data_IF_954679554243
#
_entry.id   IF_954679554243
#
_cell.length_a   1.000
_cell.length_b   1.000
_cell.length_c   1.000
_cell.angle_alpha   90.00
_cell.angle_beta   90.00
_cell.angle_gamma   90.00
#
_symmetry.space_group_name_H-M   'P 1'
#
loop_
_entity.id
_entity.type
_entity.pdbx_description
1 polymer ?
#
# COMPACT_ATOMS: atom_id res chain seq x y z
N UNK A 1 -13.13 -29.74 -9.05
CA UNK A 1 -12.05 -29.58 -7.62
C UNK A 1 -10.57 -30.34 -8.06
N UNK A 2 -10.58 -31.67 -8.12
CA UNK A 2 -9.40 -32.56 -8.34
C UNK A 2 -8.25 -32.51 -9.53
N UNK A 3 -9.21 -32.41 -10.79
CA UNK A 3 -8.48 -31.63 -12.06
C UNK A 3 -7.86 -30.26 -12.32
N UNK A 4 -8.55 -29.34 -10.98
CA UNK A 4 -7.83 -28.05 -10.90
C UNK A 4 -6.78 -27.78 -10.04
N UNK A 5 -6.70 -28.60 -8.85
CA UNK A 5 -5.51 -29.09 -8.49
C UNK A 5 -4.16 -29.47 -9.16
N UNK A 6 -4.48 -30.68 -9.81
CA UNK A 6 -3.54 -31.01 -11.02
C UNK A 6 -2.99 -30.25 -12.27
N UNK A 7 -4.15 -29.15 -12.48
CA UNK A 7 -3.68 -27.80 -13.45
C UNK A 7 -2.63 -26.92 -12.96
N UNK A 8 -3.48 -26.67 -11.70
CA UNK A 8 -2.79 -25.44 -10.77
C UNK A 8 -1.05 -26.17 -10.48
N UNK A 9 -0.92 -27.16 -10.38
CA UNK A 9 0.52 -28.06 -9.84
C UNK A 9 1.58 -27.85 -11.20
N UNK A 10 1.14 -28.29 -12.36
CA UNK A 10 1.81 -28.82 -13.48
C UNK A 10 2.00 -26.77 -14.41
N UNK A 11 1.26 -26.44 -13.93
CA UNK A 11 1.28 -24.51 -14.54
C UNK A 11 2.55 -23.94 -13.56
N UNK A 12 2.47 -24.43 -12.00
CA UNK A 12 3.78 -24.18 -11.05
C UNK A 12 5.13 -24.45 -11.43
N UNK A 13 4.54 -25.53 -11.63
CA UNK A 13 6.08 -26.15 -11.55
C UNK A 13 7.11 -25.97 -13.10
N UNK A 14 6.34 -25.82 -14.31
CA UNK A 14 6.43 -25.25 -15.43
C UNK A 14 7.14 -23.61 -15.36
N UNK A 15 6.76 -22.96 -14.55
CA UNK A 15 6.92 -21.77 -13.29
C UNK A 15 8.31 -21.58 -12.90
N UNK A 16 8.12 -22.37 -11.99
CA UNK A 16 9.42 -22.59 -11.27
C UNK A 16 10.61 -22.39 -11.94
N UNK A 17 10.82 -23.42 -12.81
CA UNK A 17 11.62 -23.69 -14.03
C UNK A 17 12.01 -23.01 -14.88
N UNK A 18 11.24 -21.59 -15.07
CA UNK A 18 12.05 -20.24 -15.48
C UNK A 18 11.95 -19.19 -14.23
N UNK A 19 11.67 -19.29 -13.50
CA UNK A 19 11.81 -18.61 -12.35
C UNK A 19 13.45 -19.01 -12.01
N UNK A 20 13.97 -20.14 -11.48
CA UNK A 20 15.26 -20.61 -11.74
C UNK A 20 16.06 -19.99 -12.74
N UNK A 21 15.85 -19.81 -14.14
CA UNK A 21 16.74 -19.60 -15.00
C UNK A 21 16.78 -18.03 -15.09
N UNK A 22 15.42 -17.48 -15.24
CA UNK A 22 15.32 -16.17 -14.71
C UNK A 22 16.28 -15.13 -13.51
N UNK A 23 16.47 -16.03 -12.24
CA UNK A 23 17.34 -16.18 -11.18
C UNK A 23 18.70 -16.37 -11.55
N UNK A 24 19.13 -17.20 -12.38
CA UNK A 24 20.26 -17.48 -12.69
C UNK A 24 21.31 -16.02 -14.11
N UNK A 25 20.12 -15.98 -14.69
CA UNK A 25 20.15 -14.52 -15.60
C UNK A 25 20.73 -12.89 -14.63
N UNK A 26 19.54 -12.83 -13.45
CA UNK A 26 20.14 -12.12 -12.22
C UNK A 26 21.05 -12.15 -11.59
N UNK A 27 21.51 -13.42 -11.07
CA UNK A 27 22.92 -13.35 -10.56
C UNK A 27 24.25 -12.31 -11.49
N UNK A 28 23.89 -12.78 -12.86
CA UNK A 28 24.83 -12.20 -13.74
C UNK A 28 24.68 -10.72 -13.85
N UNK A 29 23.18 -10.13 -13.66
CA UNK A 29 22.96 -8.89 -14.33
C UNK A 29 23.00 -7.90 -12.92
N UNK A 30 23.35 -8.95 -11.25
CA UNK A 30 23.27 -8.08 -10.50
C UNK A 30 24.85 -7.66 -10.20
N UNK A 31 25.64 -8.50 -10.78
CA UNK A 31 27.41 -8.50 -11.24
C UNK A 31 27.77 -7.50 -12.00
N UNK A 32 26.49 -7.07 -13.01
CA UNK A 32 26.75 -6.12 -13.74
C UNK A 32 26.61 -4.30 -13.51
N UNK A 33 25.05 -4.63 -12.28
CA UNK A 33 25.17 -3.30 -11.45
C UNK A 33 25.81 -3.01 -10.44
N UNK A 34 26.45 -3.92 -9.81
CA UNK A 34 27.69 -3.34 -8.89
C UNK A 34 28.81 -2.79 -9.55
N UNK A 35 28.97 -2.32 -10.73
CA UNK A 35 30.04 -1.78 -11.76
C UNK A 35 29.93 -0.22 -11.29
N UNK A 36 28.90 0.70 -11.05
CA UNK A 36 28.89 2.08 -10.83
C UNK A 36 28.82 2.47 -9.49
N UNK A 37 29.51 2.26 -8.26
CA UNK A 37 29.90 2.89 -7.28
C UNK A 37 30.10 4.35 -6.74
N UNK A 38 29.34 5.20 -7.23
CA UNK A 38 29.80 6.42 -6.85
C UNK A 38 28.67 7.12 -5.26
N UNK A 39 29.23 7.33 -4.46
CA UNK A 39 28.09 7.93 -3.17
C UNK A 39 28.07 9.79 -3.80
N UNK A 40 27.10 9.93 -3.05
CA UNK A 40 26.50 11.57 -3.27
C UNK A 40 27.44 12.05 -2.84
N UNK A 41 28.32 13.46 -3.66
CA UNK A 41 28.88 13.89 -2.46
C UNK A 41 28.40 15.44 -1.24
N UNK A 42 27.00 15.65 -2.27
CA UNK A 42 26.36 16.28 -1.35
C UNK A 42 25.59 15.89 -0.17
N UNK A 43 25.03 14.79 -0.19
CA UNK A 43 24.99 13.81 0.86
C UNK A 43 26.30 13.90 2.25
N UNK A 44 27.27 13.68 1.39
CA UNK A 44 28.71 13.68 2.62
C UNK A 44 28.46 14.99 2.66
N UNK A 45 28.63 15.98 2.15
CA UNK A 45 28.64 17.37 2.41
C UNK A 45 27.95 17.90 3.78
N UNK A 46 26.67 17.38 3.56
CA UNK A 46 25.91 17.78 4.73
C UNK A 46 26.11 17.33 5.69
N UNK A 47 26.53 15.75 5.67
CA UNK A 47 26.75 14.82 6.95
C UNK A 47 28.23 15.78 7.81
N UNK A 48 28.84 16.40 6.79
CA UNK A 48 30.20 16.56 7.30
C UNK A 48 30.31 18.02 7.88
N UNK A 49 29.39 19.34 7.30
CA UNK A 49 29.22 20.39 7.71
C UNK A 49 27.90 20.68 9.04
N UNK A 50 27.32 19.66 9.38
CA UNK A 50 26.61 19.88 10.81
C UNK A 50 26.63 19.18 11.91
N UNK A 51 27.31 19.83 12.77
CA UNK A 51 27.83 19.12 14.05
C UNK A 51 27.21 18.49 14.40
N UNK A 52 25.69 18.16 14.39
CA UNK A 52 24.85 17.17 15.07
C UNK A 52 24.93 15.70 14.73
N UNK A 53 25.66 15.68 13.22
CA UNK A 53 25.94 14.20 12.45
C UNK A 53 27.54 14.01 12.62
N UNK A 54 27.96 14.84 13.51
CA UNK A 54 29.68 14.40 14.09
C UNK A 54 29.64 12.65 14.22
N UNK A 55 30.21 12.04 13.36
CA UNK A 55 30.85 10.35 13.58
C UNK A 55 29.72 9.37 12.97
N UNK A 56 28.52 10.10 12.15
CA UNK A 56 27.76 9.50 12.20
C UNK A 56 27.85 8.72 10.87
N UNK A 57 28.84 9.81 9.71
CA UNK A 57 29.41 9.32 8.39
C UNK A 57 29.73 7.67 8.40
N UNK A 58 30.66 7.56 9.84
CA UNK A 58 31.83 6.63 9.93
C UNK A 58 30.47 4.61 10.36
N UNK A 59 29.49 5.15 10.42
CA UNK A 59 28.49 4.51 11.26
C UNK A 59 27.56 4.09 10.41
N UNK A 60 27.33 4.44 9.11
CA UNK A 60 26.60 4.44 7.78
C UNK A 60 27.13 3.52 6.96
N UNK A 61 26.09 2.72 6.20
CA UNK A 61 26.44 2.06 4.93
C UNK A 61 26.55 2.39 4.08
N UNK A 62 27.56 2.63 3.10
CA UNK A 62 27.60 2.76 1.72
C UNK A 62 26.41 3.01 1.06
N UNK A 63 25.80 2.51 0.96
CA UNK A 63 24.16 2.40 -0.08
C UNK A 63 23.45 4.04 0.46
N UNK A 64 23.38 3.79 2.08
CA UNK A 64 22.53 5.22 2.36
C UNK A 64 23.25 6.78 1.99
N UNK A 65 24.34 6.21 1.59
CA UNK A 65 24.91 7.72 1.01
C UNK A 65 24.82 7.94 -0.46
N UNK A 66 23.82 7.08 -1.27
CA UNK A 66 23.96 7.47 -2.95
C UNK A 66 22.55 8.18 -2.28
N UNK A 67 21.96 8.78 -3.86
CA UNK A 67 20.84 8.73 -4.04
C UNK A 67 20.06 7.98 -5.09
N UNK A 68 18.76 7.75 -4.53
CA UNK A 68 17.74 6.60 -5.50
C UNK A 68 16.43 7.88 -6.23
N UNK A 69 15.77 6.80 -7.29
CA UNK A 69 14.43 7.15 -7.19
C UNK A 69 13.49 6.89 -6.60
N UNK A 70 14.04 5.73 -6.46
CA UNK A 70 12.60 4.66 -5.07
C UNK A 70 13.59 3.97 -4.75
N UNK A 71 13.79 4.62 -3.46
CA UNK A 71 14.49 3.59 -2.29
C UNK A 71 13.78 2.32 -1.90
N UNK A 72 13.84 1.77 -1.48
CA UNK A 72 13.41 0.42 -0.89
C UNK A 72 13.06 0.68 0.35
N UNK A 73 13.96 1.47 1.25
CA UNK A 73 13.79 1.48 2.89
C UNK A 73 14.13 3.32 2.86
N UNK A 74 13.49 3.29 4.23
CA UNK A 74 14.11 5.16 4.47
C UNK A 74 13.82 5.16 6.10
N UNK A 75 14.89 5.65 6.39
CA UNK A 75 15.38 5.45 8.21
C UNK A 75 16.10 6.78 8.20
N UNK A 76 15.69 7.34 9.37
CA UNK A 76 16.02 8.66 10.31
C UNK A 76 16.93 9.23 10.85
N UNK A 77 17.60 10.02 10.58
CA UNK A 77 19.19 10.22 10.71
C UNK A 77 19.51 11.17 11.96
N UNK A 78 18.29 12.35 12.18
CA UNK A 78 18.39 13.14 13.11
C UNK A 78 17.67 12.76 14.51
N UNK A 79 18.40 13.45 15.43
CA UNK A 79 17.67 12.96 16.67
C UNK A 79 16.50 13.97 17.17
N UNK A 80 16.85 15.03 17.03
CA UNK A 80 15.48 16.08 17.33
C UNK A 80 14.54 16.05 16.34
N UNK A 81 14.55 15.75 15.32
CA UNK A 81 13.58 14.98 14.27
C UNK A 81 12.66 13.70 15.48
N UNK A 82 13.37 12.61 15.59
CA UNK A 82 12.81 11.89 16.14
C UNK A 82 12.13 12.33 17.67
N UNK A 83 12.63 13.09 18.47
CA UNK A 83 11.58 13.80 19.47
C UNK A 83 10.39 14.67 18.89
N UNK A 84 10.73 15.34 17.58
CA UNK A 84 9.78 16.20 17.38
C UNK A 84 8.30 15.26 16.81
N UNK A 85 8.66 14.03 16.45
CA UNK A 85 7.96 12.49 15.65
C UNK A 85 7.24 12.07 17.01
N UNK A 86 8.24 11.82 18.30
CA UNK A 86 7.90 11.08 19.13
C UNK A 86 6.67 12.29 20.05
N UNK A 87 6.67 13.57 19.93
CA UNK A 87 5.66 14.60 20.41
C UNK A 87 4.47 14.38 19.77
N UNK A 88 4.61 14.46 18.51
CA UNK A 88 3.32 14.44 17.70
C UNK A 88 2.77 12.88 17.56
N UNK A 89 3.19 11.97 18.05
CA UNK A 89 2.72 10.79 18.22
C UNK A 89 2.19 10.24 19.83
N UNK A 90 2.74 11.25 20.72
CA UNK A 90 1.81 10.89 22.10
C UNK A 90 0.96 10.61 22.52
N UNK A 91 0.15 11.55 22.03
CA UNK A 91 -1.25 12.14 22.09
C UNK A 91 -2.45 10.88 21.51
N UNK A 92 -1.62 10.20 20.52
CA UNK A 92 -2.53 9.30 19.75
C UNK A 92 -2.08 7.71 20.03
N UNK A 93 -1.11 7.60 20.96
CA UNK A 93 -0.81 5.88 21.52
C UNK A 93 -1.33 6.00 22.90
N UNK A 94 -1.62 4.87 22.85
CA UNK A 94 -2.55 4.35 24.09
C UNK A 94 -1.58 3.80 24.88
N UNK A 95 -1.22 2.83 26.04
CA UNK A 95 -0.64 2.26 26.74
C UNK A 95 -0.62 0.48 26.47
N UNK A 96 -1.85 0.22 25.99
CA UNK A 96 -2.31 -1.39 25.83
C UNK A 96 -2.06 -1.78 24.59
N UNK A 97 -1.58 -0.47 23.30
CA UNK A 97 -1.35 -0.94 21.90
C UNK A 97 -0.16 -1.38 22.03
N UNK A 98 0.28 -2.54 21.23
CA UNK A 98 1.55 -2.59 20.66
C UNK A 98 2.04 -1.93 20.02
N UNK A 99 3.63 -1.68 20.07
CA UNK A 99 3.93 -0.72 18.71
C UNK A 99 5.30 -1.35 18.00
N UNK A 100 4.68 -1.53 16.66
CA UNK A 100 5.49 -1.76 15.81
C UNK A 100 6.64 -0.39 14.67
N UNK A 101 7.61 -0.64 15.03
CA UNK A 101 8.52 0.48 14.37
C UNK A 101 9.25 -0.27 13.27
N UNK A 102 9.02 -0.10 12.46
CA UNK A 102 9.49 -0.77 10.85
C UNK A 102 10.71 0.09 10.12
N UNK A 103 11.69 -0.66 9.59
CA UNK A 103 12.87 0.32 9.92
C UNK A 103 13.85 1.17 10.71
N UNK A 104 13.40 0.38 12.31
CA UNK A 104 14.59 1.57 13.01
C UNK A 104 16.13 2.04 12.68
N UNK A 105 16.79 1.62 11.42
CA UNK A 105 18.15 2.12 11.56
C UNK A 105 18.64 2.62 12.47
N UNK A 106 19.31 3.73 12.77
CA UNK A 106 20.07 4.03 13.91
C UNK A 106 19.02 4.50 15.11
N UNK A 107 18.18 3.85 15.33
CA UNK A 107 17.44 3.52 16.58
C UNK A 107 17.02 4.48 17.11
N UNK A 108 17.13 6.14 16.80
CA UNK A 108 16.72 7.20 17.31
C UNK A 108 15.88 7.52 17.54
N UNK A 109 14.86 6.90 16.79
CA UNK A 109 13.07 6.76 17.29
C UNK A 109 12.63 5.75 18.51
N UNK A 110 13.22 4.85 17.93
CA UNK A 110 13.27 3.50 19.18
C UNK A 110 13.79 3.82 20.73
N UNK A 111 15.00 4.60 20.93
CA UNK A 111 15.15 5.14 21.98
C UNK A 111 14.61 6.26 23.00
N UNK A 112 13.64 6.95 21.44
CA UNK A 112 12.77 7.84 22.74
C UNK A 112 11.47 7.33 22.99
N UNK A 113 10.86 6.34 21.86
CA UNK A 113 10.11 5.32 22.33
C UNK A 113 9.40 4.26 23.51
N UNK A 114 11.14 4.00 23.78
CA UNK A 114 11.46 3.18 24.60
C UNK A 114 11.33 4.00 26.12
N UNK A 115 12.09 4.84 25.78
CA UNK A 115 12.20 5.65 27.16
C UNK A 115 11.03 6.64 27.50
N UNK A 116 9.87 6.90 26.35
CA UNK A 116 9.22 7.93 26.84
C UNK A 116 7.45 7.11 27.18
N UNK A 117 7.35 6.04 26.20
CA UNK A 117 6.10 5.24 26.28
C UNK A 117 5.59 3.96 26.94
N UNK A 118 5.14 3.73 27.81
CA UNK A 118 5.25 2.31 28.31
C UNK A 118 4.72 1.43 27.62
N UNK A 119 4.47 1.56 26.42
CA UNK A 119 4.61 0.19 25.60
C UNK A 119 5.64 -1.11 25.38
N UNK A 120 4.57 -2.26 24.45
CA UNK A 120 5.83 -2.98 24.32
C UNK A 120 6.59 -2.46 22.50
N UNK A 121 7.63 -2.61 22.48
CA UNK A 121 7.83 -2.27 21.04
C UNK A 121 8.48 -3.39 20.34
N UNK A 122 8.25 -3.35 19.16
CA UNK A 122 8.56 -4.72 17.99
C UNK A 122 9.43 -3.84 17.04
N UNK A 123 10.79 -4.06 16.86
CA UNK A 123 11.01 -3.59 15.78
C UNK A 123 11.55 -4.50 14.84
N UNK A 124 11.34 -4.09 13.14
CA UNK A 124 11.06 -4.75 12.21
C UNK A 124 12.46 -4.07 11.14
N UNK A 125 13.60 -4.75 11.37
CA UNK A 125 14.81 -4.36 10.76
C UNK A 125 15.58 -5.22 9.23
N UNK A 126 15.29 -4.38 8.04
CA UNK A 126 15.92 -5.33 6.88
C UNK A 126 16.89 -5.45 7.05
N UNK A 127 18.00 -4.24 7.49
CA UNK A 127 19.44 -4.43 7.14
C UNK A 127 20.34 -4.76 8.10
N UNK A 128 21.18 -5.66 8.41
CA UNK A 128 21.66 -6.75 9.01
C UNK A 128 23.21 -5.60 9.98
N UNK A 129 23.66 -4.45 9.30
CA UNK A 129 24.28 -2.94 9.69
C UNK A 129 23.56 -2.40 10.83
N UNK A 130 22.68 -2.81 11.34
CA UNK A 130 21.79 -2.13 12.22
C UNK A 130 21.71 -2.65 13.40
N UNK A 131 21.77 -3.94 13.00
CA UNK A 131 21.22 -4.91 14.36
C UNK A 131 22.53 -4.80 15.61
N UNK A 132 24.00 -4.66 15.52
CA UNK A 132 24.65 -4.27 16.88
C UNK A 132 23.68 -3.32 17.86
N UNK A 133 23.51 -2.08 17.22
CA UNK A 133 22.81 -0.75 17.92
C UNK A 133 21.65 -1.64 18.22
N UNK A 134 20.74 -2.09 17.65
CA UNK A 134 19.30 -2.39 18.33
C UNK A 134 18.99 -3.69 18.65
N UNK A 135 20.17 -4.45 18.98
CA UNK A 135 20.44 -5.42 20.31
C UNK A 135 21.23 -4.81 21.03
N UNK A 136 21.80 -3.74 21.74
CA UNK A 136 22.12 -3.26 22.36
C UNK A 136 20.78 -2.31 23.16
N UNK A 137 20.13 -1.94 22.74
CA UNK A 137 18.03 -1.31 23.17
C UNK A 137 17.82 -2.76 23.25
N UNK A 138 17.96 -3.95 23.05
CA UNK A 138 17.08 -4.96 23.47
C UNK A 138 17.60 -5.51 24.47
N UNK A 139 18.98 -6.02 24.75
CA UNK A 139 19.89 -6.38 25.71
C UNK A 139 19.33 -4.89 26.72
N UNK A 140 19.30 -3.95 26.97
CA UNK A 140 19.26 -2.59 27.99
C UNK A 140 17.89 -3.04 28.33
N UNK A 141 16.62 -3.36 27.41
CA UNK A 141 15.13 -3.77 27.75
C UNK A 141 14.56 -4.84 27.24
N UNK A 142 14.45 -5.75 28.01
CA UNK A 142 14.94 -7.16 27.35
C UNK A 142 13.30 -7.96 27.52
N UNK A 143 12.34 -7.03 28.30
CA UNK A 143 11.12 -7.30 28.64
C UNK A 143 9.60 -5.99 27.62
N UNK A 144 10.36 -5.41 26.99
CA UNK A 144 10.02 -4.72 26.57
C UNK A 144 10.06 -4.59 24.97
N UNK A 145 11.57 -4.82 24.73
CA UNK A 145 11.56 -4.46 23.31
C UNK A 145 11.80 -5.90 22.52
N UNK A 146 11.19 -6.38 21.23
CA UNK A 146 11.64 -7.29 20.57
C UNK A 146 12.64 -6.70 19.01
N UNK A 147 13.47 -7.16 18.63
CA UNK A 147 13.82 -6.64 17.21
C UNK A 147 14.16 -8.14 16.76
N UNK A 148 13.89 -7.96 15.21
CA UNK A 148 13.49 -8.74 14.65
C UNK A 148 14.33 -8.48 12.81
N UNK A 149 15.17 -9.52 12.31
CA UNK A 149 15.03 -9.62 10.75
C UNK A 149 14.77 -9.41 9.87
N UNK A 150 13.96 -8.61 9.90
CA UNK A 150 13.01 -8.91 8.75
C UNK A 150 12.15 -7.88 7.85
N UNK A 151 11.47 -8.02 6.43
CA UNK A 151 10.96 -6.61 5.53
C UNK A 151 9.72 -6.76 6.44
N UNK A 152 8.99 -6.03 7.31
CA UNK A 152 7.57 -5.83 7.42
C UNK A 152 6.78 -5.64 6.60
N UNK A 153 7.55 -4.32 5.69
CA UNK A 153 6.31 -3.60 4.30
C UNK A 153 6.30 -5.08 3.36
N UNK A 154 7.59 -6.03 3.32
CA UNK A 154 7.78 -6.86 2.35
C UNK A 154 6.53 -8.31 2.69
N UNK A 155 5.93 -8.09 4.11
CA UNK A 155 5.70 -9.18 4.47
C UNK A 155 4.20 -9.96 3.81
N UNK A 156 4.01 -9.12 2.73
CA UNK A 156 2.81 -9.12 1.60
C UNK A 156 2.78 -10.74 0.63
N UNK A 157 4.89 -10.77 0.52
CA UNK A 157 5.00 -11.59 -0.15
C UNK A 157 4.82 -13.50 0.73
N UNK A 158 4.87 -13.34 2.26
CA UNK A 158 4.77 -14.53 3.19
C UNK A 158 3.15 -14.84 2.81
N UNK A 159 2.62 -13.55 3.44
CA UNK A 159 1.19 -14.29 3.19
C UNK A 159 0.27 -14.86 1.56
N UNK A 160 1.14 -14.09 0.27
CA UNK A 160 0.76 -15.00 -0.77
C UNK A 160 1.66 -16.35 -0.61
N UNK A 161 2.84 -16.38 -0.07
CA UNK A 161 2.89 -17.96 -0.28
C UNK A 161 2.70 -19.33 0.21
N UNK A 162 2.33 -18.79 2.07
CA UNK A 162 1.56 -19.18 2.73
C UNK A 162 0.07 -19.49 2.38
N UNK A 163 -1.02 -18.44 1.57
CA UNK A 163 -1.84 -18.78 1.25
C UNK A 163 -1.45 -20.30 -0.15
N UNK A 164 -0.46 -20.67 -0.43
CA UNK A 164 -0.44 -21.17 -1.53
C UNK A 164 0.11 -22.73 -1.78
N UNK A 165 0.80 -22.45 -0.24
CA UNK A 165 1.17 -23.84 0.43
C UNK A 165 0.68 -24.27 2.04
N UNK A 166 0.00 -23.54 2.58
CA UNK A 166 -0.86 -23.09 3.55
C UNK A 166 0.45 -23.14 4.85
N UNK A 167 1.53 -22.31 4.78
CA UNK A 167 2.05 -22.04 5.14
C UNK A 167 2.07 -21.01 6.32
N UNK A 168 3.25 -20.89 7.35
CA UNK A 168 3.05 -20.32 8.72
C UNK A 168 3.82 -19.15 8.94
N UNK A 169 4.48 -18.61 7.60
CA UNK A 169 5.72 -17.72 7.98
C UNK A 169 4.94 -16.18 8.03
N UNK A 170 4.01 -16.15 7.89
CA UNK A 170 3.49 -14.45 8.65
C UNK A 170 3.11 -14.44 10.32
N UNK A 171 2.81 -15.98 10.88
CA UNK A 171 3.04 -16.25 12.49
C UNK A 171 3.56 -16.22 12.61
N UNK A 172 5.12 -16.60 12.02
CA UNK A 172 6.90 -17.01 12.72
C UNK A 172 7.05 -15.55 12.71
N UNK A 173 6.88 -14.64 11.76
CA UNK A 173 7.31 -13.75 11.68
C UNK A 173 6.82 -12.41 12.82
N UNK A 174 5.59 -12.42 13.01
CA UNK A 174 4.93 -12.12 14.04
C UNK A 174 4.98 -12.28 15.30
N UNK A 175 5.36 -13.89 15.72
CA UNK A 175 5.90 -14.44 17.17
C UNK A 175 4.67 -13.30 18.13
N UNK A 176 4.82 -13.19 19.05
CA UNK A 176 4.05 -12.76 20.19
C UNK A 176 3.03 -11.91 19.53
N UNK A 177 3.31 -10.81 18.68
CA UNK A 177 2.36 -10.02 17.94
C UNK A 177 1.18 -10.98 17.04
N UNK A 178 1.32 -12.16 17.11
CA UNK A 178 0.44 -12.83 16.44
C UNK A 178 -0.74 -13.07 17.13
N UNK A 179 -2.04 -12.52 16.73
CA UNK A 179 -3.55 -12.68 17.42
C UNK A 179 -4.65 -13.22 16.30
N UNK A 180 -5.26 -13.66 17.20
CA UNK A 180 -6.38 -13.92 16.61
C UNK A 180 -7.69 -12.93 16.52
N UNK A 181 -7.32 -12.09 17.24
CA UNK A 181 -8.54 -10.51 18.04
C UNK A 181 -8.45 -9.60 16.68
N UNK A 182 -9.22 -9.50 15.81
CA UNK A 182 -9.17 -8.92 14.59
C UNK A 182 -9.55 -7.47 15.09
N UNK A 183 -9.55 -7.37 16.49
CA UNK A 183 -10.64 -5.94 16.94
C UNK A 183 -9.07 -5.19 17.60
N UNK A 184 -7.74 -6.32 17.82
CA UNK A 184 -6.95 -5.57 18.45
C UNK A 184 -6.29 -4.58 17.94
N UNK A 185 -6.09 -3.33 17.99
CA UNK A 185 -5.27 -2.28 17.48
C UNK A 185 -3.97 -2.15 17.47
N UNK A 186 -3.01 -2.15 16.73
CA UNK A 186 -1.63 -2.23 16.46
C UNK A 186 -0.90 -0.68 16.14
N UNK A 187 -0.44 -0.08 16.79
CA UNK A 187 0.61 1.09 16.02
C UNK A 187 1.78 0.92 15.57
N UNK A 188 1.78 1.05 14.19
CA UNK A 188 3.09 1.15 13.30
C UNK A 188 3.52 2.38 12.58
N UNK A 189 4.75 2.50 13.16
CA UNK A 189 5.37 3.84 13.41
C UNK A 189 6.43 3.38 12.46
N UNK A 190 6.88 4.27 11.36
CA UNK A 190 8.11 4.35 10.26
C UNK A 190 8.29 5.43 9.22
N UNK A 191 8.71 5.46 8.25
CA UNK A 191 8.86 5.91 7.25
C UNK A 191 9.02 5.17 5.74
N UNK A 192 8.27 5.76 4.75
CA UNK A 192 7.65 4.97 3.63
C UNK A 192 7.85 5.71 2.48
N UNK A 193 9.48 5.17 2.02
CA UNK A 193 9.65 6.10 0.55
C UNK A 193 8.15 6.05 -0.54
N UNK A 194 7.80 4.67 -0.75
CA UNK A 194 7.31 4.41 -1.78
C UNK A 194 6.01 3.59 -1.38
N UNK A 195 4.56 3.73 -2.26
CA UNK A 195 3.45 3.39 -1.87
C UNK A 195 2.93 2.10 -1.84
N UNK A 196 4.34 0.97 -2.19
CA UNK A 196 4.03 -0.78 -2.01
C UNK A 196 3.58 -0.90 -0.89
N UNK A 197 3.55 -0.42 0.33
CA UNK A 197 3.34 -1.06 1.32
C UNK A 197 1.77 -0.78 1.66
N UNK A 198 1.16 0.63 0.90
CA UNK A 198 -0.53 0.67 0.99
C UNK A 198 -0.97 -0.05 -0.03
N UNK A 199 -0.53 0.18 -1.00
CA UNK A 199 -1.49 -1.35 -2.30
C UNK A 199 -1.23 -3.05 -1.18
N UNK A 200 -0.14 -3.50 -0.42
CA UNK A 200 -0.76 -4.27 0.62
C UNK A 200 -1.28 -4.41 1.23
N UNK A 201 -1.65 -3.40 2.37
CA UNK A 201 -2.97 -3.01 2.86
C UNK A 201 -4.14 -3.31 2.34
N UNK A 202 -4.30 -2.55 1.67
CA UNK A 202 -5.30 -2.59 0.79
C UNK A 202 -5.46 -3.85 0.45
N UNK A 203 -4.34 -4.76 -0.52
CA UNK A 203 -4.94 -5.81 -0.59
C UNK A 203 -5.03 -6.89 0.63
N UNK A 204 -4.46 -6.62 1.77
CA UNK A 204 -5.23 -7.20 2.95
C UNK A 204 -6.16 -7.47 3.62
N UNK A 205 -6.98 -6.10 3.57
CA UNK A 205 -8.24 -5.63 3.87
C UNK A 205 -9.09 -6.45 2.66
N UNK A 206 -9.13 -6.46 1.38
CA UNK A 206 -9.66 -6.54 0.11
C UNK A 206 -9.87 -8.17 0.43
N UNK A 207 -8.51 -8.94 0.04
CA UNK A 207 -8.69 -10.31 -0.52
C UNK A 207 -9.24 -10.99 1.37
N UNK A 208 -9.31 -10.51 2.50
CA UNK A 208 -9.39 -10.73 3.72
C UNK A 208 -8.52 -12.36 3.66
N UNK A 209 -7.78 -12.19 4.37
CA UNK A 209 -6.72 -13.03 5.12
C UNK A 209 -7.99 -13.40 6.36
N UNK A 210 -8.61 -14.09 6.78
CA UNK A 210 -9.58 -14.59 7.28
C UNK A 210 -8.27 -15.21 8.96
N UNK A 211 -7.10 -15.29 8.44
CA UNK A 211 -5.72 -15.19 9.30
C UNK A 211 -5.29 -13.90 9.23
N UNK A 212 -6.16 -12.71 9.80
CA UNK A 212 -4.93 -11.73 10.07
C UNK A 212 -4.85 -11.74 11.36
N UNK A 213 -3.34 -12.05 11.36
CA UNK A 213 -2.18 -12.70 12.63
C UNK A 213 -2.14 -11.03 13.35
N UNK A 214 -2.48 -9.95 12.90
CA UNK A 214 -1.72 -8.57 13.20
C UNK A 214 -3.12 -7.60 13.95
N UNK A 215 -4.07 -8.33 13.21
CA UNK A 215 -5.20 -7.25 14.28
C UNK A 215 -5.89 -5.77 13.22
N UNK A 216 -6.10 -5.01 13.80
CA UNK A 216 -6.33 -3.77 12.61
C UNK A 216 -5.51 -2.73 13.16
N UNK A 217 -4.14 -2.22 11.93
CA UNK A 217 -3.10 -1.83 11.67
C UNK A 217 -3.64 -0.50 11.93
N UNK A 218 -2.71 0.80 12.83
CA UNK A 218 -2.83 2.52 13.15
C UNK A 218 -1.95 2.65 12.84
N UNK A 219 -1.60 3.03 10.88
CA UNK A 219 -0.22 3.59 11.16
C UNK A 219 0.09 5.29 11.39
N UNK A 220 1.56 5.29 11.69
CA UNK A 220 2.08 6.62 12.12
C UNK A 220 2.79 6.71 11.21
N UNK A 221 3.03 7.40 9.10
CA UNK A 221 3.91 7.29 8.24
C UNK A 221 4.60 8.25 8.18
N UNK A 222 5.78 8.99 8.19
CA UNK A 222 6.77 9.68 7.50
C UNK A 222 6.98 9.44 5.90
N UNK A 223 6.15 10.14 4.76
CA UNK A 223 6.41 9.57 3.69
C UNK A 223 6.09 11.39 2.71
N UNK A 224 7.01 10.86 1.54
CA UNK A 224 6.90 12.50 0.82
C UNK A 224 5.68 12.69 0.67
N UNK A 225 5.20 14.19 0.30
CA UNK A 225 4.02 15.13 -0.04
C UNK A 225 3.83 14.79 -1.36
N UNK A 226 4.14 14.59 -2.27
CA UNK A 226 3.58 13.81 -3.34
C UNK A 226 2.63 12.67 -3.48
N UNK A 227 3.45 11.51 -2.26
CA UNK A 227 2.88 10.19 -2.07
C UNK A 227 1.45 10.42 -1.21
N UNK A 228 1.59 11.11 -0.72
CA UNK A 228 0.10 11.64 0.12
C UNK A 228 -0.77 12.68 -0.80
N UNK A 229 -0.28 13.57 -1.33
CA UNK A 229 -1.53 14.00 -2.42
C UNK A 229 -1.47 12.98 -3.47
N UNK A 230 -1.13 12.15 -4.05
CA UNK A 230 -1.63 10.93 -5.04
C UNK A 230 -2.61 10.15 -3.82
N UNK A 231 -2.15 9.49 -3.02
CA UNK A 231 -3.61 8.51 -2.24
C UNK A 231 -4.34 9.77 -1.75
N UNK A 232 -4.62 10.56 -1.55
CA UNK A 232 -5.73 11.70 -0.82
C UNK A 232 -6.22 12.89 -2.34
N UNK A 233 -5.95 12.48 -3.64
CA UNK A 233 -6.14 13.20 -4.65
C UNK A 233 -7.94 13.87 -4.83
N UNK A 234 -7.96 14.66 -4.55
CA UNK A 234 -10.16 14.96 -4.60
C UNK A 234 -10.62 14.86 -5.78
N UNK A 235 -9.75 14.98 -6.67
CA UNK A 235 -10.12 14.61 -8.20
C UNK A 235 -10.89 13.70 -8.53
N UNK A 236 -10.31 11.96 -7.38
CA UNK A 236 -10.77 11.10 -7.00
C UNK A 236 -12.40 11.29 -7.17
N UNK A 237 -12.87 12.38 -6.63
CA UNK A 237 -14.20 11.95 -6.03
C UNK A 237 -15.21 12.87 -7.10
N UNK A 238 -14.36 13.61 -8.34
CA UNK A 238 -15.12 14.41 -8.80
C UNK A 238 -14.72 14.41 -10.50
N UNK A 239 -14.42 13.33 -10.93
CA UNK A 239 -13.74 12.94 -12.25
C UNK A 239 -12.35 12.09 -12.34
N UNK A 240 -11.69 11.87 -11.69
CA UNK A 240 -10.08 11.36 -12.49
C UNK A 240 -9.99 10.03 -11.43
N UNK A 241 -10.42 8.79 -12.12
CA UNK A 241 -10.07 7.60 -11.89
C UNK A 241 -9.00 7.15 -11.83
N UNK A 242 -8.47 6.80 -10.35
CA UNK A 242 -6.96 6.33 -10.50
C UNK A 242 -7.44 5.04 -9.58
N UNK A 243 -7.33 3.90 -9.84
CA UNK A 243 -7.77 2.74 -8.84
C UNK A 243 -7.44 2.50 -7.49
N UNK A 244 -5.96 3.05 -7.36
CA UNK A 244 -5.03 2.82 -5.87
C UNK A 244 -5.52 4.15 -4.66
N UNK A 245 -5.87 5.31 -5.78
CA UNK A 245 -6.29 6.64 -4.62
C UNK A 245 -7.73 5.95 -3.95
N UNK A 246 -8.47 5.66 -5.19
CA UNK A 246 -9.90 4.91 -4.81
C UNK A 246 -10.29 4.49 -3.95
N UNK A 247 -9.45 3.41 -3.92
CA UNK A 247 -9.39 1.82 -3.17
C UNK A 247 -9.04 2.47 -1.62
N UNK A 248 -7.55 3.36 -1.57
CA UNK A 248 -7.27 3.98 -0.47
C UNK A 248 -8.51 4.59 0.24
N UNK A 249 -8.82 6.08 -0.16
CA UNK A 249 -10.08 6.82 0.37
C UNK A 249 -11.27 5.79 0.55
N UNK A 250 -11.18 4.73 -0.18
CA UNK A 250 -12.49 3.75 0.08
C UNK A 250 -12.51 3.12 1.40
N UNK A 251 -11.58 2.63 1.70
CA UNK A 251 -11.07 1.70 3.07
C UNK A 251 -10.44 2.56 4.00
N UNK A 252 -9.85 3.27 3.89
CA UNK A 252 -8.64 4.56 4.92
C UNK A 252 -9.44 5.75 5.58
N UNK A 253 -9.22 5.81 6.91
CA UNK A 253 -9.37 7.95 7.63
C UNK A 253 -8.22 7.83 7.38
N UNK A 254 -7.54 9.62 7.23
CA UNK A 254 -6.10 9.80 7.35
C UNK A 254 -6.05 11.29 7.51
N UNK A 255 -4.57 11.34 8.22
CA UNK A 255 -4.71 12.77 8.41
C UNK A 255 -3.35 13.12 8.44
N UNK A 256 -3.38 14.19 7.96
CA UNK A 256 -1.86 14.87 8.43
C UNK A 256 -1.77 15.38 9.94
N UNK A 257 -0.64 15.03 10.77
CA UNK A 257 -0.01 14.95 11.69
C UNK A 257 0.57 16.45 12.27
N UNK A 258 1.59 16.64 10.80
CA UNK A 258 2.51 17.27 11.16
C UNK A 258 3.64 17.12 10.07
N UNK A 259 4.68 17.92 9.61
CA UNK A 259 6.04 17.48 8.93
C UNK A 259 7.00 17.42 9.20
N UNK A 260 7.96 16.78 8.67
CA UNK A 260 9.88 17.21 9.27
C UNK A 260 10.51 16.76 7.80
N UNK A 261 11.74 17.99 8.26
CA UNK A 261 12.68 17.77 7.07
C UNK A 261 13.15 16.74 6.17
N UNK A 262 12.64 16.44 5.34
CA UNK A 262 13.03 15.30 4.09
C UNK A 262 14.92 14.93 4.62
N UNK A 263 15.76 16.40 4.63
CA UNK A 263 17.02 15.94 4.50
C UNK A 263 17.29 14.95 5.88
N UNK A 264 16.46 15.03 6.81
CA UNK A 264 17.18 14.07 7.94
C UNK A 264 16.23 12.86 7.61
N UNK A 265 16.01 12.12 6.49
CA UNK A 265 16.13 10.81 6.35
C UNK A 265 16.91 10.49 5.18
N UNK A 266 17.78 9.04 5.03
CA UNK A 266 18.43 8.26 4.37
C UNK A 266 17.88 7.14 3.58
N UNK A 267 18.18 6.54 2.20
CA UNK A 267 19.09 7.61 1.58
C UNK A 267 18.13 8.89 1.06
N UNK A 268 18.71 9.67 0.55
CA UNK A 268 18.15 10.92 -0.56
C UNK A 268 17.44 10.44 -1.66
N UNK A 269 16.92 11.16 -1.90
CA UNK A 269 16.00 11.02 -3.24
C UNK A 269 16.11 12.06 -4.43
N UNK A 270 16.52 11.76 -6.04
CA UNK A 270 16.20 12.74 -6.91
C UNK A 270 15.20 13.10 -6.69
N UNK A 271 14.82 14.89 -7.31
CA UNK A 271 13.48 15.22 -7.19
C UNK A 271 12.59 14.28 -8.15
N UNK A 272 11.37 14.80 -8.22
CA UNK A 272 10.82 14.36 -8.88
C UNK A 272 11.20 15.21 -10.43
N UNK A 273 10.42 14.52 -11.47
CA UNK A 273 10.39 15.33 -12.46
C UNK A 273 9.10 15.97 -13.01
N UNK A 274 8.31 15.87 -11.88
CA UNK A 274 7.09 16.55 -11.63
C UNK A 274 6.69 18.49 -11.56
N UNK A 275 6.62 18.98 -13.07
CA UNK A 275 6.58 20.57 -12.87
C UNK A 275 5.68 21.18 -12.61
N UNK A 276 5.03 20.60 -10.93
CA UNK A 276 4.23 21.54 -10.39
C UNK A 276 4.55 20.83 -8.93
N UNK A 277 5.27 20.92 -8.69
CA UNK A 277 5.47 20.74 -6.61
C UNK A 277 5.99 21.97 -6.17
N UNK A 278 4.92 22.50 -5.34
CA UNK A 278 5.78 23.44 -4.06
C UNK A 278 7.08 23.07 -4.35
N UNK A 279 7.66 23.71 -3.78
CA UNK A 279 8.75 23.85 -3.09
C UNK A 279 9.11 23.26 -2.00
N UNK A 280 7.83 23.92 -0.60
CA UNK A 280 7.35 22.79 0.46
C UNK A 280 7.49 21.78 0.72
N UNK A 281 6.85 21.30 -0.37
CA UNK A 281 6.71 19.68 -0.57
C UNK A 281 7.76 18.56 -1.14
N UNK A 282 8.96 19.82 -1.62
CA UNK A 282 10.49 18.93 -2.10
C UNK A 282 11.09 18.78 -0.56
N UNK A 283 11.10 19.51 0.35
CA UNK A 283 11.97 19.70 1.23
C UNK A 283 11.54 18.71 2.42
N UNK A 284 9.96 18.49 2.74
CA UNK A 284 9.59 17.85 3.49
C UNK A 284 8.71 17.04 3.90
N UNK A 285 8.47 16.09 4.34
CA UNK A 285 8.05 15.11 4.44
C UNK A 285 6.98 14.74 5.52
N UNK A 286 5.68 14.59 4.96
CA UNK A 286 4.27 14.53 5.75
C UNK A 286 4.41 13.36 7.38
N UNK A 287 3.83 13.72 8.48
CA UNK A 287 3.60 12.27 9.27
C UNK A 287 2.58 12.59 8.84
N UNK A 288 1.70 11.46 8.60
CA UNK A 288 0.42 10.85 8.84
C UNK A 288 -0.21 9.55 9.24
N UNK A 289 -1.19 10.01 9.63
CA UNK A 289 -1.97 8.81 10.65
C UNK A 289 -2.86 8.42 9.33
N UNK A 290 -2.98 7.14 9.40
CA UNK A 290 -3.59 6.48 8.38
C UNK A 290 -4.38 5.14 9.08
N UNK A 291 -5.85 5.07 9.16
CA UNK A 291 -6.47 4.18 9.83
C UNK A 291 -7.25 3.38 9.24
N UNK A 292 -7.70 2.31 9.22
CA UNK A 292 -8.68 1.54 8.92
C UNK A 292 -10.23 1.90 9.21
N UNK A 293 -10.83 2.27 8.32
CA UNK A 293 -12.52 2.51 8.94
C UNK A 293 -13.16 1.57 8.98
N UNK A 294 -14.04 1.33 10.84
CA UNK A 294 -14.60 0.71 11.13
C UNK A 294 -15.66 -0.11 9.69
N UNK A 295 -16.27 0.84 8.93
CA UNK A 295 -17.14 0.73 8.10
C UNK A 295 -16.79 0.29 6.68
N UNK A 296 -16.76 -0.79 5.98
CA UNK A 296 -16.10 -1.01 5.07
C UNK A 296 -17.15 -0.21 3.81
N UNK A 297 -16.77 -0.37 2.57
CA UNK A 297 -17.92 0.10 1.19
C UNK A 297 -18.67 -1.13 1.05
N UNK A 298 -18.84 -2.38 1.67
CA UNK A 298 -19.32 -3.59 0.65
C UNK A 298 -18.76 -4.89 1.96
N UNK A 299 -19.75 -5.37 2.08
CA UNK A 299 -19.41 -7.17 2.79
C UNK A 299 -18.22 -7.41 2.33
N UNK A 300 -17.78 -8.30 3.08
CA UNK A 300 -15.99 -8.56 3.30
C UNK A 300 -16.34 -9.31 1.59
N UNK A 301 -16.86 -10.46 1.69
CA UNK A 301 -17.24 -11.33 1.03
C UNK A 301 -16.90 -10.61 -0.77
N UNK A 302 -17.14 -9.32 -0.85
CA UNK A 302 -17.87 -8.81 -2.09
C UNK A 302 -16.46 -7.38 -2.00
N UNK A 303 -15.68 -7.68 -1.24
CA UNK A 303 -14.54 -6.79 -1.49
C UNK A 303 -13.43 -6.67 -2.44
N UNK A 304 -12.88 -7.99 -3.21
CA UNK A 304 -12.18 -8.91 -4.27
C UNK A 304 -13.02 -8.18 -5.64
N UNK A 305 -14.07 -8.22 -5.51
CA UNK A 305 -15.44 -7.85 -6.88
C UNK A 305 -14.95 -6.39 -6.56
N UNK A 306 -15.23 -5.36 -5.63
CA UNK A 306 -14.85 -4.19 -5.76
C UNK A 306 -13.82 -3.67 -6.18
N UNK A 307 -12.56 -4.59 -5.55
CA UNK A 307 -10.93 -4.08 -6.18
C UNK A 307 -10.96 -4.46 -7.58
N UNK A 308 -11.87 -5.37 -8.19
CA UNK A 308 -11.50 -6.04 -9.43
C UNK A 308 -12.50 -4.98 -10.61
N UNK A 309 -13.39 -3.99 -10.06
CA UNK A 309 -14.89 -3.05 -10.50
C UNK A 309 -13.68 -1.84 -10.29
N UNK A 310 -12.78 -1.55 -9.74
CA UNK A 310 -12.27 -0.28 -9.46
C UNK A 310 -10.61 -0.75 -10.94
N UNK A 311 -10.53 -1.59 -11.25
CA UNK A 311 -9.61 -1.49 -12.23
C UNK A 311 -9.56 -0.70 -13.90
N UNK A 312 -8.42 -0.48 -14.24
CA UNK A 312 -8.14 0.43 -15.10
C UNK A 312 -8.79 -0.33 -16.52
N UNK A 313 -8.88 -1.35 -16.40
CA UNK A 313 -9.24 -2.65 -17.71
C UNK A 313 -10.92 -2.81 -17.75
N UNK A 314 -11.50 -2.55 -16.34
CA UNK A 314 -12.85 -2.51 -16.22
C UNK A 314 -13.62 -1.07 -16.98
N UNK A 315 -13.14 -0.02 -16.30
CA UNK A 315 -13.85 1.33 -16.76
C UNK A 315 -12.44 2.38 -16.68
N UNK A 316 -12.50 3.21 -18.02
CA UNK A 316 -12.14 4.93 -17.88
C UNK A 316 -13.08 5.85 -17.33
N UNK A 317 -12.76 6.89 -17.45
CA UNK A 317 -13.52 8.16 -17.41
C UNK A 317 -15.37 7.76 -18.14
N UNK A 318 -14.43 8.01 -19.73
CA UNK A 318 -14.80 8.15 -20.46
C UNK A 318 -15.98 6.57 -21.11
N UNK A 319 -15.77 5.63 -19.63
CA UNK A 319 -16.35 4.61 -20.21
C UNK A 319 -17.87 4.82 -19.81
N UNK A 320 -19.00 4.49 -20.76
CA UNK A 320 -20.43 4.50 -20.52
C UNK A 320 -20.96 3.13 -19.36
N UNK A 321 -21.43 3.89 -18.34
CA UNK A 321 -21.98 3.34 -16.85
C UNK A 321 -22.96 1.96 -18.08
N UNK A 322 -23.99 2.09 -18.09
CA UNK A 322 -24.98 0.82 -18.54
C UNK A 322 -24.21 0.29 -20.15
N UNK A 323 -23.67 0.44 -20.96
CA UNK A 323 -23.04 -0.33 -21.73
C UNK A 323 -22.24 -1.63 -21.18
N UNK A 324 -21.18 -0.74 -20.19
CA UNK A 324 -20.46 -1.50 -19.49
C UNK A 324 -20.99 -2.41 -18.59
N UNK A 325 -21.72 -1.92 -18.13
CA UNK A 325 -22.81 -3.32 -17.09
C UNK A 325 -23.39 -4.66 -18.02
N UNK A 326 -23.76 -3.85 -19.13
CA UNK A 326 -24.61 -4.82 -19.90
C UNK A 326 -23.52 -6.24 -20.92
N UNK A 327 -22.04 -5.67 -21.23
CA UNK A 327 -21.06 -6.70 -21.17
C UNK A 327 -21.55 -8.57 -19.89
N UNK A 328 -22.04 -7.80 -18.79
CA UNK A 328 -21.92 -8.58 -18.09
C UNK A 328 -23.26 -9.44 -17.81
N UNK A 329 -24.29 -8.73 -17.71
CA UNK A 329 -25.69 -8.65 -17.09
C UNK A 329 -26.08 -8.13 -18.50
N UNK A 330 -26.49 -9.11 -19.20
CA UNK A 330 -27.26 -8.13 -20.64
C UNK A 330 -28.56 -7.45 -20.35
N UNK A 331 -29.10 -6.71 -20.78
CA UNK A 331 -30.50 -5.79 -20.50
C UNK A 331 -30.77 -5.54 -18.75
N UNK A 332 -29.59 -5.08 -18.22
CA UNK A 332 -29.77 -4.56 -17.03
C UNK A 332 -29.18 -3.12 -16.87
N UNK A 333 -29.51 -2.51 -18.15
CA UNK A 333 -29.95 -0.66 -18.23
C UNK A 333 -30.82 -0.19 -18.03
N UNK A 334 -32.14 -1.09 -17.76
CA UNK A 334 -33.20 -0.77 -17.93
C UNK A 334 -33.38 -0.45 -16.34
N UNK A 335 -32.81 -1.03 -15.39
CA UNK A 335 -32.91 -1.10 -13.85
C UNK A 335 -32.31 0.20 -13.65
N UNK A 336 -31.47 0.80 -14.19
CA UNK A 336 -30.59 1.95 -14.12
C UNK A 336 -31.42 3.29 -14.89
N UNK A 337 -31.66 2.72 -16.04
CA UNK A 337 -32.64 4.37 -16.27
C UNK A 337 -33.93 4.12 -15.87
N UNK A 338 -34.52 3.49 -15.37
CA UNK A 338 -36.00 3.57 -14.37
C UNK A 338 -36.21 4.08 -13.12
N UNK A 339 -34.60 3.59 -12.36
CA UNK A 339 -34.42 3.65 -11.04
C UNK A 339 -34.69 2.91 -9.96
N UNK A 340 -35.45 1.69 -10.81
CA UNK A 340 -36.33 1.07 -9.52
C UNK A 340 -35.27 -0.71 -10.30
N UNK A 341 -35.43 -1.19 -9.18
CA UNK A 341 -34.25 -2.71 -8.96
C UNK A 341 -34.93 -4.02 -9.21
N UNK A 342 -34.68 -5.01 -10.15
CA UNK A 342 -35.63 -6.33 -9.92
C UNK A 342 -36.11 -6.41 -8.59
N UNK A 343 -37.46 -7.53 -8.70
CA UNK A 343 -37.97 -8.03 -7.65
C UNK A 343 -37.72 -8.91 -7.04
N UNK A 344 -36.62 -9.43 -7.17
CA UNK A 344 -35.85 -10.69 -6.71
C UNK A 344 -34.19 -9.81 -6.62
N UNK A 345 -34.26 -8.52 -6.43
CA UNK A 345 -32.87 -8.03 -5.70
C UNK A 345 -32.39 -8.55 -4.30
N UNK A 346 -31.17 -9.17 -3.97
CA UNK A 346 -30.93 -9.38 -2.91
C UNK A 346 -30.74 -7.84 -1.78
N UNK A 347 -31.86 -7.81 -0.94
CA UNK A 347 -31.94 -6.35 -0.37
C UNK A 347 -30.73 -6.37 0.46
N UNK A 348 -29.74 -7.34 0.87
CA UNK A 348 -28.76 -7.50 2.05
C UNK A 348 -27.62 -7.08 1.48
N UNK A 349 -27.55 -6.82 0.22
CA UNK A 349 -26.02 -6.33 -0.61
C UNK A 349 -26.24 -5.38 -1.29
N UNK A 350 -27.89 -4.90 -1.45
CA UNK A 350 -28.05 -3.32 -2.41
C UNK A 350 -27.82 -1.98 -1.40
N UNK A 351 -27.71 -1.39 -2.54
CA UNK A 351 -27.43 -0.10 -1.96
C UNK A 351 -28.49 0.25 -0.12
N UNK A 352 -28.02 0.70 0.37
CA UNK A 352 -28.81 1.10 1.92
C UNK A 352 -29.27 2.58 2.03
N UNK A 353 -29.50 3.34 2.78
CA UNK A 353 -29.26 4.74 3.16
C UNK A 353 -28.44 5.47 2.91
N UNK A 354 -27.15 4.46 3.40
CA UNK A 354 -26.27 5.65 3.55
C UNK A 354 -24.76 5.78 2.45
N UNK A 355 -25.81 4.96 1.25
CA UNK A 355 -25.29 4.66 0.09
C UNK A 355 -25.24 6.13 -0.61
N UNK A 356 -24.62 6.63 -1.70
CA UNK A 356 -24.91 7.74 -2.26
C UNK A 356 -26.15 7.57 -3.52
N UNK A 357 -27.08 8.56 -3.63
CA UNK A 357 -28.18 8.75 -4.03
C UNK A 357 -27.40 8.99 -5.65
N UNK A 358 -27.73 7.81 -7.18
CA UNK A 358 -27.41 7.78 -8.26
C UNK A 358 -28.10 9.34 -9.09
N UNK A 359 -27.73 9.67 -9.91
CA UNK A 359 -28.31 10.93 -10.72
C UNK A 359 -28.86 9.81 -11.62
N UNK A 360 -30.22 10.94 -12.16
CA UNK A 360 -31.00 10.28 -13.53
C UNK A 360 -29.83 9.53 -14.70
N UNK A 361 -29.62 8.21 -14.56
CA UNK A 361 -29.07 7.31 -15.40
C UNK A 361 -29.62 7.39 -16.94
N UNK A 362 -28.78 7.63 -18.01
CA UNK A 362 -28.97 7.47 -19.51
C UNK A 362 -27.71 6.66 -20.00
N UNK A 363 -28.28 6.01 -20.84
CA UNK A 363 -26.88 5.61 -22.18
C UNK A 363 -26.12 6.47 -22.26
N UNK A 364 -25.96 7.50 -21.97
CA UNK A 364 -24.93 8.36 -22.16
C UNK A 364 -24.00 8.67 -21.15
N UNK A 365 -24.55 8.36 -19.79
CA UNK A 365 -23.86 8.52 -18.29
C UNK A 365 -22.09 7.75 -18.32
N UNK A 366 -21.43 8.82 -17.94
CA UNK A 366 -20.46 7.67 -17.75
C UNK A 366 -20.11 8.04 -16.59
N UNK A 367 -19.06 7.11 -16.01
CA UNK A 367 -18.21 7.01 -15.14
C UNK A 367 -17.13 7.94 -14.47
N UNK A 368 -16.78 8.88 -15.16
CA UNK A 368 -16.35 10.55 -14.89
C UNK A 368 -17.69 11.29 -14.58
N UNK A 369 -19.34 11.14 -14.60
CA UNK A 369 -20.05 12.19 -13.91
C UNK A 369 -20.04 11.07 -12.78
N UNK A 370 -19.62 10.49 -12.66
CA UNK A 370 -20.48 9.83 -11.03
C UNK A 370 -18.79 10.02 -10.11
N UNK A 371 -19.37 10.33 -8.46
CA UNK A 371 -18.53 10.67 -7.49
C UNK A 371 -18.05 9.06 -7.31
N UNK A 372 -17.03 8.96 -6.48
CA UNK A 372 -16.18 8.12 -5.71
C UNK A 372 -17.79 6.84 -5.35
N UNK A 373 -18.98 7.83 -4.16
CA UNK A 373 -19.83 7.00 -3.41
C UNK A 373 -20.30 6.88 -4.38
N UNK A 374 -20.84 7.02 -5.93
CA UNK A 374 -21.80 6.49 -6.52
C UNK A 374 -21.48 5.75 -7.51
N UNK A 375 -19.95 5.55 -7.70
CA UNK A 375 -19.39 4.31 -7.69
C UNK A 375 -19.64 3.31 -7.85
N UNK A 376 -19.51 3.25 -6.03
CA UNK A 376 -19.91 1.90 -5.02
C UNK A 376 -21.06 1.35 -4.71
N UNK A 377 -22.04 3.12 -5.33
CA UNK A 377 -23.58 2.60 -5.30
C UNK A 377 -23.61 1.61 -6.55
N UNK A 378 -23.54 2.08 -7.98
CA UNK A 378 -23.61 1.47 -8.53
C UNK A 378 -23.12 -0.11 -8.61
N UNK A 379 -21.98 -0.15 -8.28
CA UNK A 379 -20.88 -1.35 -7.78
C UNK A 379 -22.66 -2.48 -7.20
N UNK A 380 -22.76 -1.82 -5.95
CA UNK A 380 -23.34 -2.66 -4.91
C UNK A 380 -24.66 -3.16 -5.72
N UNK A 381 -25.49 -1.96 -6.34
CA UNK A 381 -26.57 -2.14 -7.29
C UNK A 381 -26.28 -3.65 -8.06
N UNK A 382 -25.16 -3.29 -8.81
CA UNK A 382 -24.40 -4.53 -10.09
C UNK A 382 -24.57 -6.08 -9.33
N UNK A 383 -23.83 -6.16 -8.15
CA UNK A 383 -23.55 -7.04 -7.54
C UNK A 383 -25.15 -7.99 -6.96
N UNK A 384 -26.16 -6.89 -6.42
CA UNK A 384 -27.32 -7.32 -6.09
C UNK A 384 -28.37 -8.00 -6.72
N UNK A 385 -28.18 -7.82 -8.26
CA UNK A 385 -29.13 -8.23 -8.94
C UNK A 385 -28.90 -9.93 -9.30
N UNK A 386 -30.18 -10.70 -9.51
CA UNK A 386 -30.08 -12.03 -9.00
C UNK A 386 -29.51 -12.81 -10.28
N UNK A 387 -29.34 -11.64 -11.73
CA UNK A 387 -28.19 -12.25 -12.89
C UNK A 387 -26.97 -12.27 -12.36
N UNK A 388 -26.67 -11.63 -11.52
CA UNK A 388 -25.03 -11.68 -11.13
C UNK A 388 -24.35 -12.75 -10.96
N UNK A 389 -24.92 -13.47 -10.34
CA UNK A 389 -24.69 -14.44 -10.11
C UNK A 389 -24.03 -15.63 -10.98
N UNK A 390 -25.10 -15.56 -12.13
CA UNK A 390 -24.68 -15.96 -13.62
C UNK A 390 -23.72 -15.50 -14.41
N UNK A 391 -23.05 -14.20 -13.79
CA UNK A 391 -22.64 -13.51 -14.78
C UNK A 391 -21.03 -14.19 -14.87
N UNK A 392 -20.29 -13.68 -15.55
CA UNK A 392 -18.77 -13.93 -15.87
C UNK A 392 -17.90 -13.35 -15.07
N UNK A 393 -18.57 -12.34 -14.51
CA UNK A 393 -17.48 -11.52 -13.64
C UNK A 393 -17.01 -11.66 -12.75
N UNK A 394 -16.91 -12.93 -11.84
CA UNK A 394 -16.92 -13.35 -10.81
C UNK A 394 -15.35 -14.57 -11.31
N UNK A 395 -15.47 -15.11 -12.52
CA UNK A 395 -14.80 -15.85 -12.93
C UNK A 395 -13.99 -15.38 -13.86
N UNK A 396 -13.89 -14.21 -13.90
CA UNK A 396 -13.22 -13.29 -14.86
C UNK A 396 -11.98 -12.26 -14.47
N UNK A 397 -12.63 -12.33 -12.58
CA UNK A 397 -11.82 -12.02 -11.34
C UNK A 397 -10.69 -12.71 -11.01
N UNK A 398 -11.34 -13.83 -10.77
CA UNK A 398 -10.88 -15.33 -10.61
C UNK A 398 -9.89 -15.55 -11.19
N UNK A 399 -9.72 -15.48 -12.59
CA UNK A 399 -8.98 -15.94 -13.17
C UNK A 399 -7.49 -14.58 -13.83
N UNK A 400 -7.78 -13.66 -13.70
CA UNK A 400 -7.10 -12.64 -13.71
C UNK A 400 -6.14 -11.93 -12.39
N UNK A 401 -6.73 -12.48 -11.02
CA UNK A 401 -6.17 -12.23 -9.96
C UNK A 401 -4.70 -12.81 -9.82
N UNK A 402 -4.37 -13.98 -10.42
CA UNK A 402 -3.04 -14.95 -10.46
C UNK A 402 -2.37 -13.49 -11.52
N UNK A 403 -2.62 -12.88 -12.28
CA UNK A 403 -1.99 -12.06 -13.01
C UNK A 403 -1.82 -11.13 -11.88
N UNK A 404 -2.52 -10.25 -11.51
CA UNK A 404 -2.65 -9.15 -10.44
C UNK A 404 -1.59 -9.43 -9.24
N UNK A 405 -1.56 -10.59 -8.69
CA UNK A 405 -0.59 -10.47 -7.86
C UNK A 405 0.86 -11.49 -8.29
N UNK A 406 1.27 -11.81 -9.14
CA UNK A 406 2.12 -11.76 -10.20
C UNK A 406 2.85 -10.00 -10.54
N UNK A 407 2.19 -9.63 -10.44
CA UNK A 407 2.22 -7.84 -11.77
C UNK A 407 2.88 -7.08 -10.30
N UNK A 408 2.43 -7.28 -8.79
CA UNK A 408 2.96 -6.93 -7.70
C UNK A 408 4.34 -6.92 -7.59
N UNK A 409 5.05 -8.34 -7.72
CA UNK A 409 6.32 -8.43 -7.97
C UNK A 409 7.61 -8.40 -9.04
N UNK A 410 6.46 -7.55 -10.78
CA UNK A 410 7.34 -6.89 -10.97
C UNK A 410 7.41 -5.15 -11.10
N UNK A 411 6.27 -4.42 -10.31
CA UNK A 411 6.59 -3.46 -10.01
C UNK A 411 7.69 -2.91 -9.35
N UNK A 412 8.44 -3.91 -8.64
CA UNK A 412 9.61 -3.79 -8.07
C UNK A 412 10.67 -3.78 -8.61
N UNK A 413 10.87 -3.97 -10.13
CA UNK A 413 11.97 -4.15 -10.65
C UNK A 413 11.34 -4.43 -12.07
N UNK A 414 12.05 -2.95 -13.04
CA UNK A 414 11.70 -3.11 -14.55
C UNK A 414 10.25 -2.44 -14.84
N UNK A 415 9.68 -1.19 -14.50
CA UNK A 415 9.63 -0.21 -14.96
C UNK A 415 10.17 1.01 -15.07
N UNK A 416 11.39 1.62 -15.82
CA UNK A 416 11.71 2.40 -16.22
C UNK A 416 10.65 3.70 -16.72
N UNK A 417 10.85 4.50 -15.97
CA UNK A 417 9.50 5.52 -15.95
C UNK A 417 8.00 5.64 -16.64
N UNK A 418 7.28 4.47 -16.99
CA UNK A 418 6.45 4.16 -17.45
C UNK A 418 5.23 4.11 -16.32
N UNK A 419 5.25 3.44 -14.90
CA UNK A 419 4.07 3.11 -14.82
C UNK A 419 3.37 4.65 -13.68
N UNK A 420 4.15 5.62 -13.89
CA UNK A 420 3.56 6.81 -13.43
C UNK A 420 2.88 7.63 -14.62
N UNK A 421 4.03 7.44 -15.51
CA UNK A 421 3.58 8.01 -16.92
C UNK A 421 2.68 7.37 -17.27
N UNK A 422 2.11 6.28 -17.91
CA UNK A 422 1.04 5.32 -18.54
C UNK A 422 -0.49 5.56 -17.68
N UNK A 423 -0.32 5.58 -16.50
CA UNK A 423 -1.92 6.09 -15.17
C UNK A 423 -2.05 7.42 -15.70
N UNK A 424 -0.78 8.47 -16.01
CA UNK A 424 -0.98 10.16 -16.32
C UNK A 424 -1.15 9.95 -17.93
N UNK A 425 -0.85 9.04 -18.76
CA UNK A 425 -0.63 9.47 -20.01
C UNK A 425 -1.99 8.68 -21.07
N UNK A 426 -2.53 8.01 -19.85
CA UNK A 426 -4.45 7.67 -20.51
C UNK A 426 -5.19 8.75 -20.24
N UNK A 427 -4.45 9.70 -19.98
CA UNK A 427 -5.18 11.49 -20.36
C UNK A 427 -5.43 11.54 -21.36
N UNK A 428 -6.36 11.77 -22.10
CA UNK A 428 -7.02 11.81 -23.63
C UNK A 428 -5.86 12.99 -23.91
N UNK A 429 -5.00 12.74 -24.77
CA UNK A 429 -4.20 13.36 -26.30
C UNK A 429 -5.52 14.06 -26.58
N UNK A 430 -6.40 14.67 -26.80
CA UNK A 430 -6.96 15.44 -28.36
C UNK A 430 -5.82 15.70 -29.09
N UNK A 431 -6.20 14.77 -30.27
CA UNK A 431 -6.07 15.54 -31.55
C UNK A 431 -6.86 16.63 -32.07
N UNK A 432 -6.74 17.48 -31.72
CA UNK A 432 -7.29 18.57 -32.09
C UNK A 432 -7.51 18.06 -33.95
N UNK A 433 -8.55 17.93 -34.58
CA UNK A 433 -8.92 18.02 -36.26
C UNK A 433 -10.53 18.29 -36.47
#
# INVERSE_FOLDING_TARGET
MLAMLLKMNNICRSYTIKYMKKLQQRQSSMKTEQKNTKVANDVINYLQNIPEYTGLLENLPKSLLRKYRTPENMYLINKNTADKILNTLKPHIRPENPIIEVNPGMGFLSEKLITNLNNNLYMFETSNHFLPQLSRLKDEHPHKVECKVADFFGMWKLAFQDKMDNGNRIKELLGDLSTHDNNRIVKIIGAMPGLNFIKHLINNIVFHDMNNHLGKPDLFITMPGYNYEFLTDSQVQTGKHKSLPALFQLLFDFKVLGSVPKAHFLPWTYPPNIKKLSVMDECNMYLVNITQKDKLPCQSEYLPLLWYFFKPHVFSMSTKVIPMLEQWIPGCGVWLISGQDPPDTNKNISPGEDDAELPHMTIFTEFGDLTLKQKVTVFKRFVSWPEFEQSPFKVTMENNLPKFVLHLDDDGKDNIGTHIEEDMEHSDTEMDA
#
